data_IF_199368759823
#
_entry.id   IF_199368759823
#
_cell.length_a   1.000
_cell.length_b   1.000
_cell.length_c   1.000
_cell.angle_alpha   90.00
_cell.angle_beta   90.00
_cell.angle_gamma   90.00
#
_symmetry.space_group_name_H-M   'P 1'
#
loop_
_entity.id
_entity.type
_entity.pdbx_description
1 polymer ?
#
# COMPACT_ATOMS: atom_id res chain seq x y z
N UNK A 1 -53.90 -15.85 23.53
CA UNK A 1 -53.02 -17.29 24.09
C UNK A 1 -51.76 -16.75 23.81
N UNK A 2 -51.00 -15.87 25.10
CA UNK A 2 -49.78 -14.91 24.64
C UNK A 2 -48.91 -15.83 25.13
N UNK A 3 -47.59 -15.55 24.55
CA UNK A 3 -46.47 -16.20 25.16
C UNK A 3 -45.54 -16.60 26.14
N UNK A 4 -45.27 -17.49 27.03
CA UNK A 4 -45.18 -17.36 28.40
C UNK A 4 -44.56 -16.45 28.63
N UNK A 5 -44.12 -15.29 29.53
CA UNK A 5 -42.96 -14.15 29.90
C UNK A 5 -41.60 -14.76 30.13
N UNK A 6 -41.64 -16.10 30.33
CA UNK A 6 -40.03 -16.75 30.64
C UNK A 6 -39.58 -17.51 29.21
N UNK A 7 -40.30 -17.20 28.05
CA UNK A 7 -39.92 -17.20 26.43
C UNK A 7 -39.43 -16.06 25.85
N UNK A 8 -39.96 -14.84 26.21
CA UNK A 8 -39.28 -13.53 26.06
C UNK A 8 -38.03 -13.38 26.80
N UNK A 9 -38.04 -13.74 28.06
CA UNK A 9 -36.50 -13.47 28.80
C UNK A 9 -35.84 -14.22 28.08
N UNK A 10 -36.31 -15.70 27.71
CA UNK A 10 -34.88 -16.30 26.97
C UNK A 10 -34.47 -16.19 25.64
N UNK A 11 -35.58 -15.60 24.64
CA UNK A 11 -35.68 -14.60 23.35
C UNK A 11 -34.06 -13.95 23.32
N UNK A 12 -34.48 -12.95 24.70
CA UNK A 12 -33.78 -11.94 24.98
C UNK A 12 -32.56 -11.82 25.62
N UNK A 13 -32.37 -12.99 26.14
CA UNK A 13 -30.88 -13.53 26.50
C UNK A 13 -30.21 -14.18 25.51
N UNK A 14 -30.76 -15.04 24.44
CA UNK A 14 -30.20 -15.90 23.35
C UNK A 14 -29.65 -14.13 22.52
N UNK A 15 -30.64 -13.57 22.12
CA UNK A 15 -30.34 -12.08 21.64
C UNK A 15 -29.25 -11.35 22.08
N UNK A 16 -29.06 -11.03 22.97
CA UNK A 16 -27.78 -10.45 23.62
C UNK A 16 -26.47 -10.72 23.56
N UNK A 17 -26.53 -12.63 23.91
CA UNK A 17 -25.49 -13.44 23.64
C UNK A 17 -25.04 -13.37 22.17
N UNK A 18 -26.15 -13.62 21.25
CA UNK A 18 -25.77 -13.38 20.44
C UNK A 18 -25.50 -11.72 19.53
N UNK A 19 -25.46 -11.08 20.11
CA UNK A 19 -24.93 -9.57 19.79
C UNK A 19 -23.46 -9.34 20.78
N UNK A 20 -23.81 -10.34 21.88
CA UNK A 20 -22.40 -9.84 22.56
C UNK A 20 -21.17 -10.99 21.76
N UNK A 21 -21.60 -11.85 21.07
CA UNK A 21 -20.14 -12.67 20.28
C UNK A 21 -20.51 -12.33 19.02
N UNK A 22 -21.24 -11.07 18.24
CA UNK A 22 -20.47 -9.96 17.48
C UNK A 22 -20.16 -8.71 18.10
N UNK A 23 -19.01 -9.00 19.02
CA UNK A 23 -18.12 -8.00 19.16
C UNK A 23 -17.51 -8.44 18.49
N UNK A 24 -17.28 -7.09 17.56
CA UNK A 24 -16.31 -6.98 15.84
C UNK A 24 -15.00 -8.02 16.03
N UNK A 25 -14.76 -8.88 15.61
CA UNK A 25 -14.04 -9.44 14.69
C UNK A 25 -14.25 -8.71 13.21
N UNK A 26 -14.23 -7.24 13.34
CA UNK A 26 -13.71 -7.20 11.96
C UNK A 26 -12.35 -8.01 12.33
N UNK A 27 -12.26 -8.78 11.33
CA UNK A 27 -10.78 -9.37 10.70
C UNK A 27 -11.00 -8.06 9.97
N UNK A 28 -10.22 -6.71 9.94
CA UNK A 28 -9.81 -5.88 9.53
C UNK A 28 -8.95 -6.50 8.16
N UNK A 29 -9.73 -6.02 7.12
CA UNK A 29 -9.22 -7.00 5.65
C UNK A 29 -8.05 -6.42 5.76
N UNK A 30 -7.20 -7.30 6.03
CA UNK A 30 -5.50 -7.08 6.16
C UNK A 30 -5.46 -7.19 4.31
N UNK A 31 -5.73 -5.65 3.77
CA UNK A 31 -5.21 -4.97 2.82
C UNK A 31 -3.81 -5.21 3.39
N UNK A 32 -3.13 -5.95 3.18
CA UNK A 32 -1.28 -5.61 2.76
C UNK A 32 -0.93 -4.88 2.20
N UNK A 33 -1.37 -3.73 1.72
CA UNK A 33 -1.13 -2.24 1.08
C UNK A 33 -0.88 -1.14 1.76
N UNK A 34 -0.08 -1.10 1.62
CA UNK A 34 0.43 0.73 1.93
C UNK A 34 0.43 1.65 0.86
N UNK A 35 -0.64 3.04 1.30
CA UNK A 35 -0.78 3.88 0.01
C UNK A 35 -0.44 5.16 0.77
N UNK A 36 -0.28 6.17 -0.24
CA UNK A 36 -0.79 7.81 -0.25
C UNK A 36 -1.54 8.36 -1.08
N UNK A 37 -1.99 9.18 -0.94
CA UNK A 37 -2.81 9.98 -1.80
C UNK A 37 -2.85 11.52 -1.56
N UNK A 38 -3.63 12.34 -2.37
CA UNK A 38 -3.65 13.71 -2.19
C UNK A 38 -3.22 14.44 -1.41
N UNK A 39 -3.92 15.24 -0.45
CA UNK A 39 -3.16 16.26 0.35
C UNK A 39 -2.38 15.36 1.63
N UNK A 40 -1.19 14.67 0.65
CA UNK A 40 -0.17 14.21 2.25
C UNK A 40 -0.58 13.07 3.24
N UNK A 41 -1.95 11.95 2.43
CA UNK A 41 -2.42 11.35 3.51
C UNK A 41 -1.94 10.04 3.62
N UNK A 42 -1.44 9.11 4.28
CA UNK A 42 -0.24 8.18 4.38
C UNK A 42 -1.40 7.19 5.02
N UNK A 43 -1.71 5.78 4.25
CA UNK A 43 -2.37 4.74 5.09
C UNK A 43 -1.00 3.25 5.45
N UNK A 44 -0.81 3.30 6.21
CA UNK A 44 -0.08 2.08 6.76
C UNK A 44 -0.56 0.96 6.44
N UNK A 45 0.48 -0.59 6.12
CA UNK A 45 0.17 -1.67 5.80
C UNK A 45 -0.72 -2.17 6.81
N UNK A 46 -0.60 -2.26 7.89
CA UNK A 46 -2.17 -2.31 9.03
C UNK A 46 -2.87 -1.72 8.92
N UNK A 47 -3.00 -0.54 8.37
CA UNK A 47 -4.39 0.16 8.01
C UNK A 47 -4.19 1.88 8.75
N UNK A 48 -3.76 2.29 9.35
CA UNK A 48 -3.80 3.42 10.03
C UNK A 48 -3.54 4.27 9.38
N UNK A 49 -4.29 5.99 9.19
CA UNK A 49 -4.09 6.54 8.47
C UNK A 49 -3.63 7.55 9.23
N UNK A 50 -3.24 8.86 8.84
CA UNK A 50 -2.23 9.97 9.06
C UNK A 50 -1.86 10.68 8.10
N UNK A 51 -1.48 12.05 8.05
CA UNK A 51 -1.59 13.29 7.36
C UNK A 51 0.04 13.45 7.47
N UNK A 52 0.65 13.51 7.19
CA UNK A 52 2.37 14.10 7.05
C UNK A 52 2.59 15.22 5.38
N UNK A 53 2.62 16.05 5.84
CA UNK A 53 2.81 17.28 5.63
C UNK A 53 4.63 17.42 4.59
N UNK A 54 5.16 16.71 4.51
CA UNK A 54 6.74 16.47 4.55
C UNK A 54 6.86 16.33 2.50
N UNK A 55 7.78 17.51 2.45
CA UNK A 55 8.33 17.67 0.53
C UNK A 55 9.80 17.63 0.38
N UNK A 56 10.10 16.61 1.47
CA UNK A 56 11.69 15.80 0.98
C UNK A 56 11.65 14.61 0.36
N UNK A 57 12.21 13.87 0.35
CA UNK A 57 12.62 12.85 0.26
C UNK A 57 12.41 11.95 1.12
N UNK A 58 11.75 10.87 0.81
CA UNK A 58 11.13 9.81 2.42
C UNK A 58 11.27 8.39 1.81
N UNK A 59 11.84 7.07 2.72
CA UNK A 59 11.49 5.88 2.75
C UNK A 59 9.84 5.76 2.97
N UNK A 60 9.47 5.38 1.69
CA UNK A 60 8.67 5.04 2.06
C UNK A 60 8.02 3.62 2.74
N UNK A 61 8.45 2.56 1.99
CA UNK A 61 8.39 0.86 2.64
C UNK A 61 9.88 0.90 2.51
N UNK A 62 10.61 -0.01 3.01
CA UNK A 62 11.96 -0.80 2.74
C UNK A 62 11.68 -2.25 3.75
N UNK A 63 12.58 -2.96 3.23
CA UNK A 63 12.85 -4.53 4.36
C UNK A 63 14.15 -3.75 5.09
N UNK A 64 13.51 -4.08 6.31
CA UNK A 64 14.65 -3.60 7.48
C UNK A 64 15.40 -5.02 7.95
N UNK A 65 15.29 -6.26 7.63
CA UNK A 65 16.05 -7.30 8.11
C UNK A 65 17.43 -7.21 8.08
N UNK A 66 18.38 -7.79 8.96
CA UNK A 66 19.96 -7.28 9.01
C UNK A 66 20.85 -7.95 7.74
N UNK A 67 20.42 -9.15 6.86
CA UNK A 67 20.96 -9.70 6.35
C UNK A 67 21.02 -9.60 5.33
N UNK A 68 19.90 -8.81 4.39
CA UNK A 68 19.82 -8.67 3.28
C UNK A 68 18.80 -7.78 2.28
N UNK A 69 18.66 -6.49 2.44
CA UNK A 69 17.15 -6.03 2.04
C UNK A 69 16.72 -6.26 0.47
N UNK A 70 15.78 -7.19 0.53
CA UNK A 70 15.24 -7.30 -0.43
C UNK A 70 14.72 -6.22 -1.04
N UNK A 71 13.61 -5.52 -0.85
CA UNK A 71 13.53 -4.41 -1.33
C UNK A 71 13.29 -2.71 -0.47
N UNK A 72 13.42 -1.71 -1.28
CA UNK A 72 13.32 -0.26 -0.70
C UNK A 72 12.65 0.28 -1.51
N UNK A 73 11.73 1.50 -1.35
CA UNK A 73 10.60 2.35 -1.87
C UNK A 73 10.66 3.79 -1.28
N UNK A 74 11.45 4.43 -1.90
CA UNK A 74 12.10 6.09 -1.95
C UNK A 74 10.73 6.79 -2.17
N UNK A 75 9.51 7.61 -1.65
CA UNK A 75 8.85 8.56 -2.32
C UNK A 75 9.60 10.13 -2.25
N UNK A 76 9.68 10.80 -3.30
CA UNK A 76 10.12 11.96 -3.79
C UNK A 76 8.64 12.98 -3.22
N UNK A 77 8.53 13.34 -2.36
CA UNK A 77 7.23 14.92 -2.79
C UNK A 77 7.81 16.38 -3.00
N UNK A 78 6.72 16.88 -3.82
CA UNK A 78 7.21 18.32 -3.99
C UNK A 78 5.40 19.13 -4.28
N UNK A 79 5.78 20.61 -4.60
CA UNK A 79 4.67 20.47 -5.05
C UNK A 79 4.83 20.39 -7.22
N UNK A 80 3.13 20.53 -7.43
CA UNK A 80 2.68 20.76 -8.34
C UNK A 80 3.48 22.16 -9.43
N UNK A 81 3.68 22.32 -10.60
CA UNK A 81 3.96 23.47 -11.17
C UNK A 81 3.18 24.91 -10.40
N UNK A 82 2.21 24.67 -10.10
CA UNK A 82 1.35 25.46 -9.84
C UNK A 82 1.56 26.33 -8.64
N UNK A 83 2.04 25.25 -7.47
CA UNK A 83 2.63 25.21 -6.01
C UNK A 83 1.24 25.48 -5.16
N UNK A 84 -0.08 24.35 -6.13
CA UNK A 84 -1.15 24.66 -5.40
C UNK A 84 -1.46 23.08 -5.02
N UNK A 85 -0.54 22.20 -5.34
CA UNK A 85 -0.90 20.82 -4.91
C UNK A 85 -0.15 19.90 -4.33
N UNK A 86 -0.20 18.98 -3.63
CA UNK A 86 1.25 18.18 -3.27
C UNK A 86 1.52 17.00 -4.29
N UNK A 87 2.59 16.85 -5.11
CA UNK A 87 1.99 15.92 -6.11
C UNK A 87 3.78 14.96 -5.86
N UNK A 88 3.70 13.69 -6.41
CA UNK A 88 4.88 12.92 -6.09
C UNK A 88 5.98 13.18 -7.32
N UNK A 89 6.87 14.04 -7.07
CA UNK A 89 7.79 13.65 -8.26
C UNK A 89 8.79 12.81 -8.58
N UNK A 90 8.86 11.92 -7.94
CA UNK A 90 9.58 10.56 -8.11
C UNK A 90 9.49 9.65 -7.65
N UNK A 91 9.55 8.40 -7.69
CA UNK A 91 9.78 6.95 -6.88
C UNK A 91 10.60 6.32 -7.41
N UNK A 92 11.89 6.29 -6.58
CA UNK A 92 12.91 4.96 -6.57
C UNK A 92 12.62 3.90 -5.78
N UNK A 93 13.05 3.03 -6.80
CA UNK A 93 12.19 1.28 -6.40
C UNK A 93 14.02 0.50 -6.24
N UNK A 94 14.19 0.24 -4.95
CA UNK A 94 15.59 -0.94 -5.21
C UNK A 94 14.93 -2.32 -5.21
N UNK A 95 14.82 -3.33 -5.73
CA UNK A 95 14.71 -4.70 -6.02
C UNK A 95 15.99 -5.48 -5.83
N UNK A 96 16.75 -5.94 -5.11
CA UNK A 96 18.12 -6.67 -4.86
C UNK A 96 18.87 -5.75 -5.57
N UNK A 97 19.32 -5.79 -6.48
CA UNK A 97 20.62 -5.33 -6.99
C UNK A 97 20.11 -4.40 -8.30
N UNK A 98 18.66 -4.18 -8.94
CA UNK A 98 17.76 -3.24 -9.84
C UNK A 98 17.43 -2.11 -9.27
N UNK A 99 17.68 -1.27 -9.91
CA UNK A 99 17.38 0.26 -9.44
C UNK A 99 16.45 0.79 -10.66
N UNK A 100 15.18 1.06 -10.45
CA UNK A 100 14.10 1.26 -11.00
C UNK A 100 13.74 3.19 -10.34
N UNK A 101 13.38 3.97 -11.53
CA UNK A 101 13.39 4.97 -11.24
C UNK A 101 12.20 5.88 -12.28
N UNK A 102 11.15 6.04 -11.30
CA UNK A 102 9.88 6.48 -12.11
C UNK A 102 9.91 8.05 -11.91
N UNK A 103 9.19 8.62 -12.83
CA UNK A 103 9.26 9.85 -13.38
C UNK A 103 7.34 10.19 -13.93
N UNK A 104 7.17 11.28 -13.84
CA UNK A 104 5.85 11.28 -14.16
C UNK A 104 6.13 10.83 -15.85
N UNK A 105 6.84 10.67 -16.64
CA UNK A 105 6.75 10.35 -18.12
C UNK A 105 7.62 9.46 -18.71
N UNK A 106 8.98 8.85 -17.76
CA UNK A 106 9.85 8.13 -18.09
C UNK A 106 10.04 7.15 -17.02
N UNK A 107 10.52 5.98 -17.59
CA UNK A 107 11.20 4.89 -16.01
C UNK A 107 12.59 4.78 -16.96
N UNK A 108 13.14 4.53 -16.02
CA UNK A 108 14.74 4.03 -16.04
C UNK A 108 15.15 3.07 -14.82
N UNK A 109 15.84 2.04 -15.34
CA UNK A 109 16.04 0.96 -15.21
C UNK A 109 17.77 1.03 -15.05
N UNK A 110 18.29 0.89 -13.80
CA UNK A 110 19.52 0.68 -14.17
C UNK A 110 20.45 1.90 -14.65
N UNK A 111 20.21 3.31 -14.61
CA UNK A 111 20.34 4.28 -15.25
C UNK A 111 19.91 4.04 -16.95
N UNK A 112 19.32 3.06 -17.11
CA UNK A 112 18.90 3.30 -18.69
C UNK A 112 17.48 3.82 -19.18
N UNK A 113 16.83 4.35 -20.01
CA UNK A 113 15.48 4.94 -19.86
C UNK A 113 14.78 3.99 -21.00
N UNK A 114 13.61 3.14 -20.18
CA UNK A 114 13.13 1.98 -21.04
C UNK A 114 11.85 2.15 -21.53
N UNK A 115 11.42 1.97 -22.56
CA UNK A 115 9.98 1.73 -23.19
C UNK A 115 9.19 0.98 -22.47
N UNK A 116 7.93 1.07 -22.01
CA UNK A 116 6.92 0.76 -21.24
C UNK A 116 6.14 -0.29 -22.39
N UNK A 117 5.32 -1.63 -22.48
CA UNK A 117 5.78 -2.28 -20.94
C UNK A 117 7.27 -3.22 -21.51
N UNK A 118 8.23 -2.93 -20.01
CA UNK A 118 9.10 -3.74 -19.66
C UNK A 118 9.77 -4.75 -19.06
N UNK A 119 9.90 -5.82 -19.57
CA UNK A 119 10.10 -7.08 -19.21
C UNK A 119 11.86 -7.17 -18.96
N UNK A 120 12.18 -7.68 -17.78
CA UNK A 120 14.02 -8.21 -17.47
C UNK A 120 13.51 -9.44 -16.46
N UNK A 121 14.40 -10.17 -15.86
CA UNK A 121 14.40 -11.56 -15.60
C UNK A 121 13.68 -10.96 -13.84
N UNK A 122 12.31 -10.97 -13.78
CA UNK A 122 11.75 -11.04 -12.27
C UNK A 122 11.28 -9.48 -12.27
N UNK A 123 11.39 -8.87 -13.16
CA UNK A 123 10.95 -7.56 -13.45
C UNK A 123 10.22 -6.99 -14.12
N UNK A 124 8.59 -6.45 -14.24
CA UNK A 124 7.47 -6.22 -14.84
C UNK A 124 7.16 -4.57 -14.71
N UNK A 125 7.16 -3.84 -15.75
CA UNK A 125 6.70 -2.26 -15.80
C UNK A 125 5.51 -2.33 -17.04
N UNK A 126 4.93 -1.84 -16.30
CA UNK A 126 3.52 -1.51 -17.39
C UNK A 126 3.12 0.06 -17.36
N UNK A 127 2.78 0.47 -18.57
CA UNK A 127 2.15 1.75 -18.29
C UNK A 127 0.81 1.54 -19.22
N UNK A 128 -0.16 2.47 -18.57
CA UNK A 128 -1.70 2.50 -19.43
C UNK A 128 -1.93 4.18 -18.95
N UNK A 129 -2.70 5.05 -19.61
CA UNK A 129 -3.01 6.28 -19.29
C UNK A 129 -3.86 6.61 -18.10
N UNK A 130 -3.56 5.96 -16.75
CA UNK A 130 -4.20 6.23 -15.58
C UNK A 130 -3.04 5.59 -14.54
N UNK A 131 -1.77 4.52 -14.49
CA UNK A 131 -1.16 4.23 -13.88
C UNK A 131 0.55 4.07 -14.46
N UNK A 132 0.93 3.82 -13.71
CA UNK A 132 2.09 2.91 -13.77
C UNK A 132 2.45 1.68 -12.68
N UNK A 133 2.68 0.84 -13.41
CA UNK A 133 3.03 -0.02 -12.70
C UNK A 133 3.94 -1.27 -12.62
N UNK A 134 4.45 -1.69 -11.17
CA UNK A 134 5.65 -2.39 -11.17
C UNK A 134 6.06 -3.72 -10.69
N UNK A 135 5.79 -5.02 -11.11
CA UNK A 135 5.70 -6.54 -10.43
C UNK A 135 7.12 -6.44 -10.46
N UNK A 136 7.91 -6.99 -9.45
CA UNK A 136 8.91 -7.84 -9.23
C UNK A 136 8.63 -9.70 -9.02
N UNK A 137 9.16 -10.62 -9.02
CA UNK A 137 9.32 -11.72 -8.73
C UNK A 137 9.23 -11.90 -6.71
N UNK A 138 10.10 -11.28 -6.58
CA UNK A 138 10.18 -11.03 -5.09
C UNK A 138 8.59 -10.72 -4.50
N UNK A 139 7.56 -10.29 -5.08
CA UNK A 139 6.42 -10.10 -4.51
C UNK A 139 6.45 -8.86 -4.60
N UNK A 140 6.54 -7.66 -4.48
CA UNK A 140 6.75 -6.73 -4.47
C UNK A 140 5.73 -5.82 -5.81
N UNK A 141 4.62 -5.23 -5.54
CA UNK A 141 3.90 -4.91 -6.43
C UNK A 141 3.71 -3.59 -6.37
N UNK A 142 3.94 -2.42 -7.22
CA UNK A 142 3.64 -0.89 -7.16
C UNK A 142 2.97 -0.39 -7.93
N UNK A 143 2.09 0.61 -7.54
CA UNK A 143 1.46 1.36 -8.86
C UNK A 143 1.24 2.42 -8.39
N UNK A 144 1.18 3.96 -9.23
CA UNK A 144 1.50 5.14 -9.01
C UNK A 144 0.41 5.55 -10.12
N UNK A 145 -0.23 6.66 -9.92
CA UNK A 145 -1.07 7.66 -11.02
C UNK A 145 -0.08 8.16 -11.81
N UNK A 146 0.97 8.47 -11.07
CA UNK A 146 1.77 9.39 -11.98
C UNK A 146 1.59 10.87 -11.91
N UNK A 147 0.72 11.01 -10.27
CA UNK A 147 0.66 12.74 -9.93
C UNK A 147 0.51 12.08 -8.12
N UNK A 148 -0.03 12.15 -7.22
CA UNK A 148 -0.37 12.21 -5.73
C UNK A 148 -0.88 10.53 -5.02
N UNK A 149 -0.87 9.65 -5.74
CA UNK A 149 -1.20 8.30 -5.59
C UNK A 149 -0.56 7.41 -5.67
N UNK A 150 0.63 6.73 -4.78
CA UNK A 150 1.12 5.23 -4.81
C UNK A 150 0.45 4.75 -3.44
N UNK A 151 0.36 3.57 -4.26
CA UNK A 151 0.48 2.21 -3.78
C UNK A 151 1.48 0.87 -3.65
N UNK A 152 1.77 -0.05 -2.33
CA UNK A 152 2.95 -0.72 -2.63
C UNK A 152 2.18 -1.70 -1.80
N UNK A 153 2.10 -2.78 -2.46
CA UNK A 153 1.68 -4.32 -1.75
C UNK A 153 2.85 -5.30 -2.24
N UNK A 154 3.24 -5.57 -0.42
CA UNK A 154 4.45 -7.14 -0.52
C UNK A 154 3.09 -8.18 -0.43
N UNK A 155 4.33 -9.16 -0.41
CA UNK A 155 3.56 -10.79 0.16
C UNK A 155 2.84 -10.56 1.18
N UNK A 156 1.84 -11.43 1.49
CA UNK A 156 1.52 -11.68 2.88
C UNK A 156 2.47 -12.30 3.74
N UNK A 157 3.27 -11.62 5.28
CA UNK A 157 4.56 -12.38 5.76
C UNK A 157 3.39 -13.01 6.86
N UNK A 158 3.73 -14.62 6.58
CA UNK A 158 2.54 -15.29 7.38
C UNK A 158 3.01 -15.15 8.88
N UNK A 159 2.13 -14.65 9.92
CA UNK A 159 2.05 -14.76 11.28
C UNK A 159 2.85 -15.91 12.01
N UNK A 160 3.50 -15.58 12.95
CA UNK A 160 4.01 -16.82 14.00
C UNK A 160 2.85 -17.01 14.98
N UNK A 161 2.15 -18.62 14.29
CA UNK A 161 1.20 -18.83 15.35
C UNK A 161 2.18 -18.65 16.58
N UNK A 162 1.53 -18.30 17.76
CA UNK A 162 2.03 -18.38 19.15
C UNK A 162 1.33 -19.36 19.52
#
# INVERSE_FOLDING_TARGET
MGLPLARLVAVCLVLALAKGLELQKEARSRNHVCSTWGDFHYKTFDGDVFRFPGLCDYNFASDCRDSYKEFAVHLKRGLDKAGGHSSIESVLITIKDDTIYLTHKLAVVNGAMVSTPHYSSGLLIEKNDAYTKVYSRAGLSLMWNREDALMVAGRPVPEPHL
#
